data_IF_686914554417
#
_entry.id   IF_686914554417
#
_cell.length_a   1.000
_cell.length_b   1.000
_cell.length_c   1.000
_cell.angle_alpha   90.00
_cell.angle_beta   90.00
_cell.angle_gamma   90.00
#
_symmetry.space_group_name_H-M   'P 1'
#
loop_
_entity.id
_entity.type
_entity.pdbx_description
1 polymer ?
#
# COMPACT_ATOMS: atom_id res chain seq x y z
N UNK A 1 -5.71 -10.41 -43.44
CA UNK A 1 -4.62 -10.84 -42.32
C UNK A 1 -3.94 -9.60 -42.10
N UNK A 2 -3.73 -8.30 -42.33
CA UNK A 2 -2.97 -7.09 -41.74
C UNK A 2 -4.34 -6.32 -40.78
N UNK A 3 -5.17 -6.50 -40.95
CA UNK A 3 -5.96 -6.13 -39.55
C UNK A 3 -6.28 -6.97 -38.55
N UNK A 4 -6.07 -8.70 -38.64
CA UNK A 4 -5.80 -9.28 -37.19
C UNK A 4 -4.47 -9.08 -36.79
N UNK A 5 -3.75 -8.92 -37.02
CA UNK A 5 -2.38 -8.24 -37.00
C UNK A 5 -2.16 -6.98 -36.03
N UNK A 6 -3.14 -5.90 -36.36
CA UNK A 6 -3.29 -4.70 -35.62
C UNK A 6 -3.91 -4.73 -34.39
N UNK A 7 -5.00 -5.59 -34.52
CA UNK A 7 -5.68 -6.04 -33.30
C UNK A 7 -5.08 -6.77 -32.31
N UNK A 8 -3.92 -7.86 -32.77
CA UNK A 8 -3.07 -8.13 -31.80
C UNK A 8 -2.09 -7.46 -31.02
N UNK A 9 -1.53 -6.12 -31.72
CA UNK A 9 -0.62 -5.60 -30.79
C UNK A 9 -1.34 -4.40 -30.06
N UNK A 10 -2.26 -3.96 -30.34
CA UNK A 10 -3.19 -2.98 -29.20
C UNK A 10 -4.11 -4.37 -28.18
N UNK A 11 -4.44 -5.33 -28.20
CA UNK A 11 -4.53 -6.15 -26.91
C UNK A 11 -3.13 -6.27 -26.43
N UNK A 12 -2.18 -6.29 -26.65
CA UNK A 12 -0.80 -6.28 -26.13
C UNK A 12 -0.38 -4.92 -25.46
N UNK A 13 -0.61 -4.03 -25.98
CA UNK A 13 -0.06 -2.92 -25.43
C UNK A 13 -1.57 -2.69 -23.99
N UNK A 14 -2.55 -3.05 -24.36
CA UNK A 14 -3.58 -2.59 -23.37
C UNK A 14 -3.21 -3.24 -21.79
N UNK A 15 -3.13 -4.51 -22.45
CA UNK A 15 -2.26 -5.36 -21.14
C UNK A 15 -1.03 -4.87 -20.56
N UNK A 16 -0.19 -4.09 -21.12
CA UNK A 16 1.23 -3.53 -20.80
C UNK A 16 0.35 -2.41 -19.75
N UNK A 17 -0.30 -1.51 -20.30
CA UNK A 17 -1.40 -0.26 -19.49
C UNK A 17 -1.43 -0.98 -17.99
N UNK A 18 -2.46 -2.23 -18.05
CA UNK A 18 -2.72 -2.41 -17.02
C UNK A 18 -2.38 -3.15 -15.91
N UNK A 19 -1.00 -3.77 -16.37
CA UNK A 19 -0.09 -3.95 -15.78
C UNK A 19 1.30 -3.18 -14.81
N UNK A 20 1.54 -1.80 -15.49
CA UNK A 20 1.69 -0.73 -15.05
C UNK A 20 0.73 -0.20 -14.01
N UNK A 21 -0.38 0.27 -14.38
CA UNK A 21 -1.39 0.48 -13.41
C UNK A 21 -0.93 0.02 -11.59
N UNK A 22 -1.38 -0.84 -11.95
CA UNK A 22 -1.48 -2.14 -10.98
C UNK A 22 -0.09 -1.89 -10.11
N UNK A 23 1.41 -1.98 -10.57
CA UNK A 23 2.55 -1.96 -9.84
C UNK A 23 2.13 -0.48 -8.54
N UNK A 24 1.52 0.74 -8.86
CA UNK A 24 1.37 1.52 -8.19
C UNK A 24 0.22 1.17 -7.56
N UNK A 25 -0.22 0.97 -7.02
CA UNK A 25 -1.91 1.07 -6.72
C UNK A 25 -1.66 0.94 -4.73
N UNK A 26 -1.89 1.79 -4.28
CA UNK A 26 -2.06 1.88 -2.69
C UNK A 26 -2.98 0.21 -2.21
N UNK A 27 -3.92 -0.03 -2.99
CA UNK A 27 -4.65 -1.20 -2.47
C UNK A 27 -3.75 -2.50 -2.45
N UNK A 28 -4.06 -2.95 -1.11
CA UNK A 28 -3.70 -4.43 -1.14
C UNK A 28 -3.41 -4.47 0.54
N UNK A 29 -2.39 -5.30 1.16
CA UNK A 29 -2.10 -5.58 2.17
C UNK A 29 -0.52 -5.25 2.24
N UNK A 30 -0.19 -4.85 3.47
CA UNK A 30 1.15 -4.33 4.01
C UNK A 30 1.50 -5.07 5.05
N UNK A 31 2.72 -5.63 5.57
CA UNK A 31 3.12 -6.38 6.41
C UNK A 31 4.61 -5.17 6.71
N UNK A 32 4.64 -5.45 8.56
CA UNK A 32 5.57 -4.78 9.36
C UNK A 32 7.05 -6.30 9.37
N UNK A 33 8.23 -6.29 8.79
CA UNK A 33 8.46 -7.31 8.24
C UNK A 33 9.72 -7.27 9.62
N UNK A 34 10.26 -8.36 10.00
CA UNK A 34 11.11 -8.44 11.32
C UNK A 34 11.56 -9.56 11.87
N UNK A 35 13.20 -10.07 11.95
CA UNK A 35 13.26 -11.20 11.98
C UNK A 35 13.15 -12.24 11.11
N UNK A 36 12.89 -12.01 9.83
CA UNK A 36 12.07 -13.03 9.03
C UNK A 36 10.25 -13.14 9.09
N UNK A 37 10.13 -12.26 10.09
CA UNK A 37 8.59 -12.42 9.85
C UNK A 37 8.10 -11.69 9.68
N UNK A 38 6.60 -11.57 9.03
CA UNK A 38 5.65 -10.74 8.48
C UNK A 38 4.34 -10.80 9.09
N UNK A 39 4.59 -9.38 9.89
CA UNK A 39 2.76 -9.13 10.65
C UNK A 39 2.06 -8.61 10.01
N UNK A 40 0.99 -8.69 9.83
CA UNK A 40 0.01 -7.50 8.97
C UNK A 40 -0.32 -6.09 9.38
N UNK A 41 0.04 -4.90 9.06
CA UNK A 41 -0.39 -3.66 10.02
C UNK A 41 -1.05 -3.00 9.04
N UNK A 42 -1.79 -3.09 7.48
CA UNK A 42 -2.08 -2.24 7.44
C UNK A 42 -2.98 -2.85 5.80
N UNK A 43 -3.93 -2.94 6.08
CA UNK A 43 -4.89 -3.43 4.23
C UNK A 43 -5.86 -2.16 3.94
N UNK A 44 -5.59 -1.95 2.30
CA UNK A 44 -6.11 -0.65 1.88
C UNK A 44 -7.64 -1.51 0.88
N UNK A 45 -8.51 -0.77 0.90
CA UNK A 45 -9.25 -1.70 -0.38
C UNK A 45 -10.49 0.02 -1.12
N UNK A 46 -10.78 -0.31 -1.56
CA UNK A 46 -11.96 0.30 -2.33
C UNK A 46 -13.01 1.48 -1.78
N UNK A 47 -13.32 1.01 -0.58
CA UNK A 47 -14.01 1.48 0.80
C UNK A 47 -13.53 1.96 1.81
N UNK A 48 -12.05 2.00 1.83
CA UNK A 48 -11.53 2.18 2.74
C UNK A 48 -10.29 1.48 3.24
N UNK A 49 -10.10 0.68 4.47
CA UNK A 49 -9.18 -0.07 4.57
C UNK A 49 -9.08 -0.37 6.52
N UNK A 50 -8.45 -1.45 6.89
CA UNK A 50 -8.04 -1.25 8.14
C UNK A 50 -6.50 -0.78 8.95
N UNK A 51 -5.99 -0.68 9.88
CA UNK A 51 -5.02 -0.35 10.40
C UNK A 51 -4.76 -1.25 11.64
N UNK A 52 -4.25 -2.13 11.92
CA UNK A 52 -3.88 -3.53 13.01
C UNK A 52 -2.65 -3.11 13.63
N UNK A 53 -3.02 -2.05 14.63
CA UNK A 53 -1.58 -1.92 15.31
C UNK A 53 -2.56 -1.77 16.45
N UNK A 54 -1.86 -2.68 17.73
CA UNK A 54 -2.32 -2.84 19.11
C UNK A 54 -3.90 -3.29 19.35
N UNK A 55 -4.91 -2.97 18.71
CA UNK A 55 -6.38 -3.15 17.95
C UNK A 55 -6.87 -2.84 16.24
N UNK A 56 -7.60 -3.11 16.33
CA UNK A 56 -8.08 -3.16 14.69
C UNK A 56 -8.78 -1.89 14.35
N UNK A 57 -8.43 -1.01 13.43
CA UNK A 57 -8.65 0.29 13.52
C UNK A 57 -9.49 0.65 12.12
N UNK A 58 -10.64 1.51 11.81
CA UNK A 58 -10.74 1.27 10.62
C UNK A 58 -10.72 2.65 9.73
N UNK A 59 -9.69 2.27 8.13
CA UNK A 59 -9.25 3.78 7.66
C UNK A 59 -10.76 4.19 7.09
N UNK A 60 -10.79 5.44 7.27
CA UNK A 60 -12.40 6.14 6.67
C UNK A 60 -11.76 7.09 5.66
N UNK A 61 -10.81 7.27 5.04
CA UNK A 61 -10.89 8.81 4.30
C UNK A 61 -9.67 7.88 4.08
N UNK A 62 -8.95 7.82 2.59
CA UNK A 62 -7.91 7.78 1.42
C UNK A 62 -8.07 8.80 0.56
N UNK A 63 -7.40 9.44 0.51
CA UNK A 63 -6.83 10.81 -0.44
C UNK A 63 -4.74 10.02 -1.09
N UNK A 64 -5.86 9.73 -2.29
CA UNK A 64 -4.36 9.39 -3.17
C UNK A 64 -3.34 10.63 -3.74
N UNK A 65 -4.58 11.62 -3.79
CA UNK A 65 -3.57 12.39 -4.44
C UNK A 65 -2.42 13.88 -3.82
N UNK A 66 -3.21 13.71 -2.16
CA UNK A 66 -2.52 14.31 -1.33
C UNK A 66 -1.85 13.24 0.09
N UNK A 67 -1.89 11.84 -0.50
CA UNK A 67 -0.96 10.90 -0.34
C UNK A 67 -1.07 10.67 1.54
N UNK A 68 -2.38 10.97 2.19
CA UNK A 68 -3.05 10.26 3.01
C UNK A 68 -3.51 9.76 3.35
N UNK A 69 -3.90 9.53 4.61
CA UNK A 69 -5.26 7.86 4.73
C UNK A 69 -5.58 8.91 6.37
N UNK A 70 -6.98 8.11 7.06
CA UNK A 70 -7.28 8.47 8.09
C UNK A 70 -7.51 7.63 8.85
N UNK A 71 -7.34 7.62 10.42
CA UNK A 71 -7.91 6.78 11.04
C UNK A 71 -8.76 6.86 12.35
N UNK A 72 -9.83 6.52 13.10
CA UNK A 72 -10.25 7.01 14.15
C UNK A 72 -9.74 6.14 15.96
N UNK A 73 -9.57 7.18 16.11
CA UNK A 73 -9.00 6.47 17.67
C UNK A 73 -9.72 7.11 18.69
N UNK A 74 -10.40 6.97 19.48
CA UNK A 74 -11.64 7.49 20.86
C UNK A 74 -12.05 8.74 20.17
N UNK A 75 -12.81 8.66 19.10
CA UNK A 75 -13.46 9.85 18.15
C UNK A 75 -12.75 10.71 17.76
N UNK A 76 -11.26 10.58 17.81
CA UNK A 76 -10.32 11.84 17.05
C UNK A 76 -10.16 11.06 16.01
N UNK A 77 -9.98 11.91 14.91
CA UNK A 77 -9.47 11.45 13.29
C UNK A 77 -8.01 11.80 13.58
N UNK A 78 -7.00 10.86 12.50
CA UNK A 78 -5.61 10.69 12.69
C UNK A 78 -5.43 10.64 11.46
N UNK A 79 -5.18 11.67 10.89
CA UNK A 79 -4.15 11.89 9.63
C UNK A 79 -3.03 11.41 9.60
N UNK A 80 -3.03 10.25 8.54
CA UNK A 80 -1.49 9.57 8.27
C UNK A 80 -1.18 10.32 7.02
N UNK A 81 0.12 10.99 6.77
CA UNK A 81 0.84 11.10 5.64
C UNK A 81 1.44 9.83 5.07
N UNK A 82 1.68 9.44 4.27
CA UNK A 82 2.05 8.40 3.24
C UNK A 82 3.16 8.56 1.81
N UNK A 83 4.38 7.74 1.79
CA UNK A 83 4.64 7.65 0.55
C UNK A 83 5.02 6.40 -0.22
N UNK A 84 4.63 5.55 -1.40
CA UNK A 84 4.66 4.57 -1.43
C UNK A 84 5.62 4.44 -2.86
N UNK A 85 6.73 3.33 -2.61
CA UNK A 85 7.52 3.58 -3.77
C UNK A 85 7.15 1.93 -4.51
N UNK A 86 7.68 2.67 -5.63
CA UNK A 86 7.30 1.31 -6.65
C UNK A 86 7.68 0.37 -6.61
N UNK A 87 8.82 -0.24 -5.59
CA UNK A 87 8.82 -1.77 -5.18
C UNK A 87 8.22 -2.11 -3.92
N UNK A 88 7.17 -1.37 -3.63
CA UNK A 88 6.27 -2.17 -2.41
C UNK A 88 6.33 -1.38 -0.93
N UNK A 89 7.93 -0.20 -0.50
CA UNK A 89 8.00 0.02 0.09
C UNK A 89 7.08 1.33 0.81
N UNK A 90 6.08 1.31 1.61
CA UNK A 90 5.16 2.33 2.10
C UNK A 90 5.46 2.66 3.46
N UNK A 91 6.45 4.04 3.66
CA UNK A 91 6.59 4.67 4.12
C UNK A 91 5.41 5.81 4.90
N UNK A 92 5.30 5.66 6.32
CA UNK A 92 4.10 6.25 6.95
C UNK A 92 4.39 7.18 7.94
N UNK A 93 3.37 8.22 8.48
CA UNK A 93 4.07 8.91 9.59
C UNK A 93 2.57 9.26 10.52
N UNK A 94 2.67 8.76 11.26
CA UNK A 94 1.41 8.72 12.31
C UNK A 94 1.67 9.98 13.50
N UNK A 95 2.32 10.30 13.05
CA UNK A 95 2.53 12.05 14.14
C UNK A 95 3.22 11.63 15.14
N UNK A 96 3.63 11.14 15.66
CA UNK A 96 4.12 10.64 16.99
C UNK A 96 2.90 10.19 18.02
N UNK A 97 1.75 9.63 16.98
CA UNK A 97 0.49 9.23 18.19
C UNK A 97 1.07 7.70 18.84
N UNK A 98 1.68 6.96 18.03
CA UNK A 98 1.92 5.54 18.59
C UNK A 98 2.78 5.14 19.03
N UNK A 99 4.39 6.08 18.43
CA UNK A 99 5.61 5.82 18.62
C UNK A 99 5.86 6.76 18.90
N UNK A 100 8.14 6.64 19.62
CA UNK A 100 8.57 7.75 19.55
C UNK A 100 9.42 8.33 18.34
N UNK A 101 8.93 7.19 17.42
CA UNK A 101 9.28 7.53 15.40
C UNK A 101 8.30 8.22 15.15
N UNK A 102 8.48 8.89 14.34
CA UNK A 102 7.60 9.85 13.33
C UNK A 102 7.13 8.33 12.38
N UNK A 103 8.28 8.25 12.01
CA UNK A 103 8.03 7.27 11.03
C UNK A 103 7.72 6.21 10.65
N UNK A 104 7.20 4.89 10.37
CA UNK A 104 6.99 3.80 9.95
C UNK A 104 7.07 2.90 8.96
N UNK A 105 7.33 1.99 8.08
CA UNK A 105 8.07 1.59 7.09
C UNK A 105 6.90 -0.06 7.53
N UNK A 106 6.24 -0.54 6.30
CA UNK A 106 5.78 -1.71 5.76
C UNK A 106 5.82 -2.14 4.47
N UNK A 107 5.44 -3.35 4.07
CA UNK A 107 6.13 -3.61 2.49
C UNK A 107 4.72 -4.19 2.61
N UNK A 108 4.52 -4.06 0.60
CA UNK A 108 3.33 -4.99 0.26
C UNK A 108 3.70 -5.90 0.03
N UNK A 109 2.57 -6.79 -0.17
CA UNK A 109 2.26 -8.27 0.18
C UNK A 109 2.97 -8.65 -1.49
N UNK A 110 4.30 -9.57 -1.43
CA UNK A 110 4.32 -9.97 -2.82
C UNK A 110 5.16 -9.12 -3.82
N UNK A 111 5.42 -7.65 -3.07
CA UNK A 111 6.19 -6.94 -3.54
C UNK A 111 7.53 -7.20 -3.59
N UNK A 112 8.69 -6.96 -4.58
CA UNK A 112 9.72 -6.80 -4.50
C UNK A 112 10.57 -6.34 -3.51
N UNK A 113 10.19 -5.47 -2.40
CA UNK A 113 10.53 -4.73 -1.17
C UNK A 113 10.26 -5.94 -0.53
N UNK A 114 9.10 -6.76 -0.23
CA UNK A 114 8.55 -7.36 0.70
C UNK A 114 9.55 -8.68 0.91
N UNK A 115 9.55 -9.06 -0.71
CA UNK A 115 10.47 -10.94 -0.86
C UNK A 115 12.11 -10.00 -0.33
N UNK A 116 13.04 -9.55 -0.62
CA UNK A 116 13.34 -8.98 -0.37
C UNK A 116 14.45 -8.94 0.83
N UNK A 117 13.22 -8.56 1.83
CA UNK A 117 13.55 -7.77 2.81
C UNK A 117 12.69 -9.37 4.15
N UNK A 118 12.06 -9.80 3.43
CA UNK A 118 12.05 -11.14 4.54
C UNK A 118 12.90 -12.26 4.18
N UNK A 119 14.01 -12.25 3.25
CA UNK A 119 14.86 -13.27 3.60
C UNK A 119 15.94 -12.63 4.23
N UNK A 120 16.05 -11.24 4.66
CA UNK A 120 16.98 -11.15 5.33
C UNK A 120 16.80 -11.90 6.74
#
# INVERSE_FOLDING_TARGET
>A
MKKILSLLLLGITAIFLISCSKQNSLYGKYYDIYDGKAKLVLEFNENGGKFYENETRAITNIDTKNKTFTFSVNGRDVVVTYDLKENGTLKYDTGSYFTSSNQNIAYKRNSEAYKKVLKQ
#
